data_IF_696778343036
#
_entry.id   IF_696778343036
#
_cell.length_a   1.000
_cell.length_b   1.000
_cell.length_c   1.000
_cell.angle_alpha   90.00
_cell.angle_beta   90.00
_cell.angle_gamma   90.00
#
_symmetry.space_group_name_H-M   'P 1'
#
loop_
_entity.id
_entity.type
_entity.pdbx_description
1 polymer ?
#
# COMPACT_ATOMS: atom_id res chain seq x y z
N UNK A 1 -18.05 0.50 15.75
CA UNK A 1 -17.20 0.95 14.93
C UNK A 1 -16.77 2.89 15.54
N UNK A 2 -15.50 2.29 16.34
CA UNK A 2 -14.72 3.68 16.53
C UNK A 2 -14.16 3.97 14.88
N UNK A 3 -14.33 5.26 14.80
CA UNK A 3 -13.96 6.29 13.43
C UNK A 3 -12.57 6.59 14.07
N UNK A 4 -11.26 5.60 13.73
CA UNK A 4 -9.87 5.52 14.38
C UNK A 4 -9.43 6.91 13.66
N UNK A 5 -9.45 6.35 12.23
CA UNK A 5 -8.84 7.25 11.28
C UNK A 5 -9.98 7.82 10.02
N UNK A 6 -9.42 8.64 9.85
CA UNK A 6 -10.01 9.76 8.81
C UNK A 6 -9.65 9.31 7.19
N UNK A 7 -8.98 8.77 7.20
CA UNK A 7 -7.76 7.67 5.91
C UNK A 7 -6.84 7.10 6.77
N UNK A 8 -7.18 6.04 6.05
CA UNK A 8 -6.11 4.76 5.70
C UNK A 8 -5.81 4.06 4.38
N UNK A 9 -4.13 4.42 4.19
CA UNK A 9 -3.95 3.64 2.80
C UNK A 9 -2.28 3.12 2.76
N UNK A 10 -2.79 1.89 1.93
CA UNK A 10 -1.46 0.71 1.70
C UNK A 10 -0.98 0.74 0.40
N UNK A 11 -0.06 0.94 0.25
CA UNK A 11 0.65 1.23 -1.12
C UNK A 11 1.87 0.67 -1.42
N UNK A 12 2.19 -0.06 -2.74
CA UNK A 12 4.00 -0.17 -3.40
C UNK A 12 3.93 0.35 -4.54
N UNK A 13 5.21 1.39 -4.84
CA UNK A 13 5.39 1.22 -6.08
C UNK A 13 6.29 0.09 -6.91
N UNK A 14 5.25 0.03 -7.90
CA UNK A 14 5.33 -1.62 -8.86
C UNK A 14 6.63 -1.35 -10.21
N UNK A 15 6.52 0.51 -10.31
CA UNK A 15 7.35 0.36 -11.83
C UNK A 15 8.73 1.16 -11.28
N UNK A 16 9.72 0.74 -10.63
CA UNK A 16 10.92 1.28 -10.49
C UNK A 16 11.86 0.46 -10.60
N UNK A 17 13.24 0.88 -11.17
CA UNK A 17 13.98 -0.20 -11.70
C UNK A 17 15.15 -0.74 -10.80
N UNK A 18 15.22 -0.33 -9.12
CA UNK A 18 15.74 -0.90 -8.10
C UNK A 18 14.46 -1.37 -7.11
N UNK A 19 14.99 -1.62 -5.80
CA UNK A 19 13.93 -1.57 -4.70
C UNK A 19 12.92 -0.70 -4.36
N UNK A 20 11.94 -1.60 -4.89
CA UNK A 20 10.48 -0.47 -4.31
C UNK A 20 10.07 -0.36 -2.87
N UNK A 21 9.74 0.84 -1.78
CA UNK A 21 9.33 0.81 -0.89
C UNK A 21 7.60 0.53 -1.06
N UNK A 22 7.27 -0.40 0.20
CA UNK A 22 5.65 -0.01 0.56
C UNK A 22 5.59 1.05 1.54
N UNK A 23 4.29 1.61 1.19
CA UNK A 23 4.15 2.45 2.15
C UNK A 23 2.61 2.44 2.81
N UNK A 24 2.52 2.59 4.47
CA UNK A 24 1.41 2.49 5.19
C UNK A 24 1.15 3.53 5.33
N UNK A 25 0.15 4.67 5.29
CA UNK A 25 -0.36 5.76 5.65
C UNK A 25 -1.79 5.90 6.23
N UNK A 26 -1.61 6.57 7.33
CA UNK A 26 -3.03 6.92 7.94
C UNK A 26 -2.85 8.22 8.72
N UNK A 27 -4.35 9.20 8.69
CA UNK A 27 -4.93 10.14 8.89
C UNK A 27 -5.46 9.42 10.30
N UNK A 28 -5.40 10.38 11.71
CA UNK A 28 -5.69 10.51 12.41
C UNK A 28 -7.19 11.36 12.57
N UNK A 29 -8.47 10.55 13.16
CA UNK A 29 -9.43 11.79 13.39
C UNK A 29 -9.49 12.55 14.41
N UNK A 30 -10.29 13.38 14.59
CA UNK A 30 -10.74 14.41 15.11
C UNK A 30 -10.68 13.84 16.77
N UNK A 31 -9.51 14.12 18.18
CA UNK A 31 -9.29 13.57 18.97
C UNK A 31 -8.52 12.56 19.02
N UNK A 32 -8.10 11.54 18.40
CA UNK A 32 -7.37 10.60 18.42
C UNK A 32 -5.86 10.94 18.69
N UNK A 33 -5.61 10.06 19.26
CA UNK A 33 -3.83 10.59 19.37
C UNK A 33 -3.12 9.67 18.21
N UNK A 34 -1.60 9.79 17.76
CA UNK A 34 -1.08 9.18 16.69
C UNK A 34 -0.77 7.52 16.97
N UNK A 35 -0.13 7.96 18.40
CA UNK A 35 -0.33 6.40 19.17
C UNK A 35 -1.43 5.61 19.34
N UNK A 36 -2.20 6.35 19.51
CA UNK A 36 -3.79 5.25 19.22
C UNK A 36 -4.20 4.78 18.07
N UNK A 37 -3.47 5.45 16.64
CA UNK A 37 -3.82 5.23 15.28
C UNK A 37 -2.96 4.05 14.87
N UNK A 38 -2.04 4.18 15.36
CA UNK A 38 -0.47 2.96 14.99
C UNK A 38 -0.67 2.00 15.97
N UNK A 39 -1.44 2.14 16.72
CA UNK A 39 -1.61 0.64 17.63
C UNK A 39 -3.04 -0.05 16.96
N UNK A 40 -3.82 1.00 16.55
CA UNK A 40 -5.00 0.42 15.58
C UNK A 40 -4.61 -0.10 14.52
N UNK A 41 -4.01 0.35 13.61
CA UNK A 41 -3.19 0.38 12.13
C UNK A 41 -2.57 -0.93 12.33
N UNK A 42 -1.58 -1.20 12.88
CA UNK A 42 -0.69 -2.13 13.38
C UNK A 42 -1.54 -3.25 13.73
N UNK A 43 -2.50 -3.29 14.30
CA UNK A 43 -3.09 -4.73 14.94
C UNK A 43 -3.88 -5.11 13.24
N UNK A 44 -4.31 -3.59 12.78
CA UNK A 44 -5.08 -4.49 11.41
C UNK A 44 -3.92 -4.97 10.19
N UNK A 45 -2.57 -4.89 10.53
CA UNK A 45 -1.64 -5.76 10.16
C UNK A 45 -1.33 -6.99 10.68
N UNK A 46 -1.00 -6.71 11.95
CA UNK A 46 -1.10 -8.17 12.20
C UNK A 46 -2.07 -9.06 12.28
N UNK A 47 -3.56 -8.98 12.28
CA UNK A 47 -4.03 -9.71 11.78
C UNK A 47 -4.17 -10.52 10.48
N UNK A 48 -3.91 -9.30 9.34
CA UNK A 48 -4.27 -9.95 8.18
C UNK A 48 -2.77 -11.02 8.48
N UNK A 49 -1.37 -10.13 8.57
CA UNK A 49 -0.17 -11.31 8.42
C UNK A 49 -0.60 -12.29 8.96
N UNK A 50 -1.67 -12.93 10.15
CA UNK A 50 -1.82 -13.94 11.03
C UNK A 50 -2.64 -14.71 10.23
N UNK A 51 -3.55 -14.53 9.91
CA UNK A 51 -4.84 -14.68 9.70
C UNK A 51 -5.26 -15.18 7.96
N UNK A 52 -4.60 -14.30 7.05
CA UNK A 52 -4.43 -13.81 5.66
C UNK A 52 -5.73 -13.12 4.99
N UNK A 53 -5.33 -12.84 3.95
CA UNK A 53 -6.83 -12.60 3.27
C UNK A 53 -8.34 -13.73 2.92
N UNK A 54 -9.38 -12.99 2.92
CA UNK A 54 -10.14 -13.94 2.77
C UNK A 54 -10.30 -14.14 1.03
N UNK A 55 -11.03 -14.92 0.58
CA UNK A 55 -10.76 -15.88 -0.82
C UNK A 55 -12.01 -14.23 -1.96
N UNK A 56 -13.13 -13.60 -0.45
CA UNK A 56 -14.33 -13.21 -1.00
C UNK A 56 -13.25 -11.30 -1.46
N UNK A 57 -12.51 -10.95 -0.36
CA UNK A 57 -11.34 -9.42 -0.58
C UNK A 57 -10.49 -10.13 -1.54
N UNK A 58 -9.97 -11.24 -1.93
CA UNK A 58 -9.23 -10.97 -3.60
C UNK A 58 -9.87 -10.92 -4.72
N UNK A 59 -10.93 -11.78 -4.38
CA UNK A 59 -11.80 -11.82 -5.34
C UNK A 59 -11.96 -10.44 -5.89
N UNK A 60 -12.92 -9.42 -5.33
CA UNK A 60 -13.06 -7.92 -5.25
C UNK A 60 -11.44 -7.14 -5.48
N UNK A 61 -10.64 -7.96 -4.99
CA UNK A 61 -9.57 -6.56 -5.71
C UNK A 61 -9.07 -6.63 -7.03
N UNK A 62 -9.21 -8.63 -7.75
CA UNK A 62 -8.36 -8.91 -8.65
C UNK A 62 -9.70 -7.80 -9.79
N UNK A 63 -11.19 -8.32 -9.63
CA UNK A 63 -12.08 -8.03 -10.11
C UNK A 63 -11.70 -6.38 -10.45
N UNK A 64 -11.46 -5.35 -9.45
CA UNK A 64 -11.35 -4.21 -9.30
C UNK A 64 -10.18 -3.98 -10.31
N UNK A 65 -9.10 -4.22 -9.76
CA UNK A 65 -7.62 -4.08 -11.17
C UNK A 65 -8.19 -4.71 -12.22
N UNK A 66 -8.26 -5.55 -12.62
CA UNK A 66 -8.88 -6.37 -14.07
C UNK A 66 -9.52 -5.53 -14.54
N UNK A 67 -10.20 -4.71 -14.15
CA UNK A 67 -11.28 -3.92 -14.92
C UNK A 67 -10.57 -2.40 -14.91
N UNK A 68 -9.87 -1.14 -13.93
CA UNK A 68 -8.62 -0.47 -14.27
C UNK A 68 -8.53 -0.56 -15.22
N UNK A 69 -7.60 -1.52 -15.38
CA UNK A 69 -6.62 -2.11 -16.63
C UNK A 69 -7.24 -2.23 -17.76
N UNK A 70 -8.35 -2.47 -18.11
CA UNK A 70 -9.12 -2.47 -19.57
C UNK A 70 -9.67 -0.90 -19.42
N UNK A 71 -9.86 0.07 -18.66
CA UNK A 71 -10.23 1.15 -18.69
C UNK A 71 -8.96 2.18 -18.91
N UNK A 72 -8.10 1.35 -18.79
CA UNK A 72 -6.99 2.31 -19.17
C UNK A 72 -6.62 2.01 -20.30
N UNK A 73 -6.75 1.39 -21.37
CA UNK A 73 -6.67 1.02 -23.05
C UNK A 73 -7.23 1.74 -23.65
N UNK A 74 -8.63 2.71 -22.69
CA UNK A 74 -9.23 4.03 -23.96
C UNK A 74 -8.40 5.15 -23.79
N UNK A 75 -7.53 5.35 -22.85
CA UNK A 75 -6.79 6.43 -23.31
C UNK A 75 -5.36 6.21 -23.86
N UNK A 76 -5.27 6.63 -24.90
CA UNK A 76 -3.67 7.08 -25.72
C UNK A 76 -2.60 7.45 -24.98
N UNK A 77 -2.95 8.31 -24.20
CA UNK A 77 -1.67 8.84 -23.41
C UNK A 77 -1.62 8.24 -21.91
N UNK A 78 -2.45 7.64 -21.43
CA UNK A 78 -2.15 6.42 -20.42
C UNK A 78 -1.96 5.17 -20.81
N UNK A 79 -1.71 4.86 -21.90
CA UNK A 79 -1.40 3.81 -22.74
C UNK A 79 -0.10 3.40 -23.06
N UNK A 80 0.47 4.71 -23.87
CA UNK A 80 1.90 5.57 -23.82
C UNK A 80 2.67 5.63 -22.47
N UNK A 81 1.91 6.09 -21.26
CA UNK A 81 2.07 6.20 -20.52
C UNK A 81 2.73 4.92 -19.40
N UNK A 82 1.84 3.89 -19.96
CA UNK A 82 2.23 3.03 -19.04
C UNK A 82 3.33 1.71 -19.77
N UNK A 83 3.69 1.47 -21.52
CA UNK A 83 4.23 1.03 -21.80
C UNK A 83 5.68 1.61 -21.38
N UNK A 84 5.46 3.22 -21.74
CA UNK A 84 6.96 3.85 -21.53
C UNK A 84 7.49 3.39 -20.07
N UNK A 85 6.39 3.76 -19.05
CA UNK A 85 7.03 3.44 -17.63
C UNK A 85 7.45 1.97 -17.28
N UNK A 86 6.94 0.73 -17.77
CA UNK A 86 7.27 -0.51 -17.74
C UNK A 86 8.44 -1.04 -18.37
N UNK A 87 8.67 -0.20 -19.58
CA UNK A 87 9.74 -0.68 -20.94
C UNK A 87 10.78 -0.07 -20.22
N UNK A 88 11.12 1.47 -19.35
CA UNK A 88 11.85 1.74 -18.98
C UNK A 88 12.34 1.78 -17.58
N UNK A 89 11.87 0.48 -16.50
CA UNK A 89 12.26 -0.32 -15.59
C UNK A 89 12.54 -2.03 -16.00
N UNK A 90 12.36 -2.06 -17.18
CA UNK A 90 13.09 -3.45 -17.83
C UNK A 90 12.74 -4.20 -17.91
N UNK A 91 10.77 -4.19 -17.93
CA UNK A 91 9.69 -4.67 -18.37
C UNK A 91 9.53 -5.02 -19.88
N UNK A 92 8.36 -5.93 -20.23
CA UNK A 92 8.16 -6.03 -21.74
C UNK A 92 6.50 -5.45 -22.09
N UNK A 93 6.50 -6.09 -23.16
CA UNK A 93 4.98 -5.33 -23.85
C UNK A 93 4.01 -6.77 -23.51
N UNK A 94 4.83 -7.79 -23.00
CA UNK A 94 3.54 -8.41 -22.78
C UNK A 94 3.36 -8.78 -21.47
N UNK A 95 4.44 -8.01 -20.42
CA UNK A 95 3.81 -7.97 -19.05
C UNK A 95 2.63 -7.08 -19.33
N UNK A 96 2.72 -5.67 -19.83
CA UNK A 96 1.59 -4.66 -19.85
C UNK A 96 0.41 -5.40 -20.35
N UNK A 97 0.11 -6.00 -21.43
CA UNK A 97 -0.63 -6.93 -22.47
C UNK A 97 -1.27 -8.40 -21.48
N UNK A 98 -0.48 -8.78 -20.63
CA UNK A 98 -0.84 -10.19 -19.57
C UNK A 98 -1.60 -9.59 -18.40
N UNK A 99 -1.33 -8.67 -18.03
CA UNK A 99 -1.15 -8.18 -16.65
C UNK A 99 -2.69 -8.57 -16.21
N UNK A 100 -3.78 -8.19 -17.14
CA UNK A 100 -5.56 -8.38 -16.82
C UNK A 100 -6.00 -9.88 -16.26
N UNK A 101 -5.30 -10.75 -17.37
CA UNK A 101 -5.23 -12.54 -17.06
C UNK A 101 -4.26 -12.64 -15.98
N UNK A 102 -3.24 -12.08 -15.41
CA UNK A 102 -1.66 -12.40 -14.25
C UNK A 102 -2.74 -11.84 -13.23
N UNK A 103 -3.24 -10.32 -13.20
CA UNK A 103 -3.80 -10.58 -12.03
C UNK A 103 -5.00 -11.32 -11.50
N UNK A 104 -5.82 -12.02 -12.59
CA UNK A 104 -6.87 -13.01 -12.22
C UNK A 104 -6.37 -14.10 -11.26
N UNK A 105 -5.46 -14.30 -12.24
CA UNK A 105 -4.64 -15.64 -11.22
C UNK A 105 -3.94 -16.05 -9.75
N UNK A 106 -3.90 -14.69 -9.24
CA UNK A 106 -3.52 -14.08 -7.89
C UNK A 106 -4.46 -14.92 -7.25
N UNK A 107 -4.08 -16.03 -6.01
CA UNK A 107 -4.42 -16.20 -4.83
C UNK A 107 -4.37 -15.31 -3.94
N UNK A 108 -5.36 -15.95 -2.50
CA UNK A 108 -4.88 -15.16 -1.60
C UNK A 108 -3.73 -16.07 -0.85
N UNK A 109 -3.10 -17.00 -0.98
CA UNK A 109 -1.76 -17.15 -0.69
C UNK A 109 -1.45 -16.51 -1.54
N UNK A 110 -0.93 -16.32 -2.47
CA UNK A 110 0.17 -15.80 -3.18
C UNK A 110 0.06 -14.20 -2.51
N UNK A 111 -0.84 -12.89 -2.24
CA UNK A 111 -1.58 -11.94 -1.63
C UNK A 111 0.00 -12.23 -0.15
N UNK A 112 -0.77 -13.18 0.51
CA UNK A 112 -0.05 -12.94 2.07
C UNK A 112 1.42 -13.48 1.79
N UNK A 113 1.68 -14.58 1.14
CA UNK A 113 2.86 -14.59 0.91
C UNK A 113 3.88 -13.46 0.60
N UNK A 114 3.36 -12.54 -0.84
CA UNK A 114 3.96 -11.16 -0.35
C UNK A 114 3.63 -10.08 0.23
N UNK A 115 3.16 -9.90 1.47
CA UNK A 115 2.35 -9.30 2.11
C UNK A 115 3.91 -9.69 3.28
N UNK A 116 3.87 -10.78 3.59
CA UNK A 116 5.27 -11.48 4.30
C UNK A 116 6.24 -11.45 3.92
N UNK A 117 6.55 -11.24 2.60
CA UNK A 117 7.66 -10.51 2.15
C UNK A 117 8.21 -9.01 3.11
N UNK A 118 7.23 -8.20 3.17
CA UNK A 118 7.77 -6.90 2.69
C UNK A 118 7.15 -6.64 4.16
N UNK A 119 6.36 -7.08 4.93
CA UNK A 119 6.08 -6.64 6.15
C UNK A 119 6.20 -7.68 7.30
N UNK A 120 6.94 -8.31 7.29
CA UNK A 120 7.55 -9.43 8.49
C UNK A 120 8.18 -9.18 9.22
N UNK A 121 8.36 -9.98 10.16
CA UNK A 121 8.96 -9.75 11.46
C UNK A 121 10.13 -8.81 11.18
N UNK A 122 10.89 -9.75 10.32
CA UNK A 122 12.69 -9.18 10.38
C UNK A 122 12.73 -8.26 9.32
N UNK A 123 11.16 -7.38 9.18
CA UNK A 123 12.18 -6.14 8.00
C UNK A 123 11.85 -4.80 9.16
N UNK A 124 12.92 -4.34 8.15
CA UNK A 124 13.41 -2.98 8.59
C UNK A 124 12.23 -1.63 8.01
N UNK A 125 11.52 -0.48 9.14
CA UNK A 125 10.75 0.18 8.09
C UNK A 125 11.66 1.57 9.06
N UNK A 126 10.83 2.69 8.15
CA UNK A 126 10.78 3.76 8.30
C UNK A 126 9.64 4.68 9.14
N UNK A 127 9.17 4.91 10.06
CA UNK A 127 8.24 5.81 10.66
C UNK A 127 8.12 7.29 10.82
N UNK A 128 7.22 7.96 10.49
CA UNK A 128 7.47 9.24 9.96
C UNK A 128 6.02 10.02 10.63
N UNK A 129 6.00 10.74 11.61
CA UNK A 129 5.03 11.37 12.23
C UNK A 129 4.87 13.16 11.45
N UNK A 130 3.74 13.37 11.08
CA UNK A 130 3.42 14.77 10.54
C UNK A 130 2.65 15.05 11.53
N UNK A 131 3.56 16.14 12.54
CA UNK A 131 2.90 16.87 13.79
C UNK A 131 2.41 18.52 13.19
N UNK A 132 1.32 18.60 13.80
CA UNK A 132 1.34 20.32 13.83
C UNK A 132 2.24 21.64 14.43
N UNK A 133 2.27 22.26 13.77
CA UNK A 133 3.28 23.34 14.14
C UNK A 133 3.38 23.27 15.37
N UNK A 134 2.18 23.72 16.34
CA UNK A 134 2.22 23.83 17.59
C UNK A 134 2.82 22.68 18.56
N UNK A 135 2.04 21.38 18.48
CA UNK A 135 2.88 20.47 18.78
C UNK A 135 4.73 20.16 18.89
N UNK A 136 4.89 20.37 17.11
CA UNK A 136 6.51 20.05 17.07
C UNK A 136 7.33 21.17 17.77
N UNK A 137 6.57 22.23 18.41
CA UNK A 137 7.60 23.31 19.13
C UNK A 137 7.44 22.57 20.75
N UNK A 138 6.39 21.77 20.99
CA UNK A 138 6.33 20.91 22.61
C UNK A 138 6.98 20.40 22.56
N UNK A 139 7.83 19.60 22.13
CA UNK A 139 8.35 18.35 21.50
C UNK A 139 10.17 18.37 21.49
N UNK A 140 10.41 19.76 20.82
CA UNK A 140 11.45 20.35 20.55
C UNK A 140 12.19 20.78 21.99
N UNK A 141 11.23 21.30 22.81
CA UNK A 141 11.39 21.47 24.07
C UNK A 141 11.53 20.79 25.32
N UNK A 142 10.99 19.71 25.02
CA UNK A 142 11.33 18.47 25.88
C UNK A 142 12.60 17.64 25.67
N UNK A 143 13.03 17.76 24.35
CA UNK A 143 14.59 16.70 23.96
C UNK A 143 15.53 17.63 24.06
N UNK A 144 15.12 19.23 25.10
CA UNK A 144 16.64 19.94 25.16
C UNK A 144 17.08 19.67 26.78
N UNK A 145 16.56 19.02 27.57
CA UNK A 145 16.51 19.36 28.71
C UNK A 145 17.20 18.13 29.23
#
# INVERSE_FOLDING_TARGET
DQKIANNASAGAWLSLHDTAPAVLSASPSDGVTLDALEEAYMAVVNDVLANGFTDEEVERSRNSLAASAIYQRDSQAGMANLYGRTLAVGGTVEDVMNYPDDIRRVTADDAIAALRRVLGDDKNYIEAHLLPEEEQAAEESQTNE
#
